data_IF_373376216993
#
_entry.id   IF_373376216993
#
_cell.length_a   1.000
_cell.length_b   1.000
_cell.length_c   1.000
_cell.angle_alpha   90.00
_cell.angle_beta   90.00
_cell.angle_gamma   90.00
#
_symmetry.space_group_name_H-M   'P 1'
#
loop_
_entity.id
_entity.type
_entity.pdbx_description
1 polymer ?
#
# COMPACT_ATOMS: atom_id res chain seq x y z
N UNK A 1 5.82 28.46 -22.82
CA UNK A 1 4.94 28.02 -22.18
C UNK A 1 5.57 28.43 -20.85
N UNK A 2 4.58 29.33 -19.93
CA UNK A 2 4.17 30.14 -19.10
C UNK A 2 4.07 29.34 -17.57
N UNK A 3 4.96 29.07 -16.99
CA UNK A 3 4.44 27.81 -15.89
C UNK A 3 4.28 29.10 -14.78
N UNK A 4 2.96 28.83 -13.99
CA UNK A 4 2.87 30.06 -12.16
C UNK A 4 2.87 28.73 -11.27
N UNK A 5 3.96 28.67 -10.24
CA UNK A 5 4.09 28.14 -9.26
C UNK A 5 2.72 28.83 -8.47
N UNK A 6 2.00 27.76 -7.83
CA UNK A 6 0.98 28.30 -6.53
C UNK A 6 1.05 27.28 -5.25
N UNK A 7 0.91 28.14 -4.25
CA UNK A 7 1.16 27.58 -3.18
C UNK A 7 -0.19 26.97 -2.66
N UNK A 8 -0.37 25.78 -1.88
CA UNK A 8 -1.36 24.95 -1.20
C UNK A 8 -1.41 24.00 -0.35
N UNK A 9 -2.31 23.69 0.37
CA UNK A 9 -2.07 23.01 1.56
C UNK A 9 -2.68 21.94 1.24
N UNK A 10 -2.34 20.57 1.67
CA UNK A 10 -2.62 19.13 1.62
C UNK A 10 -3.84 19.14 3.00
N UNK A 11 -5.25 18.61 2.57
CA UNK A 11 -6.07 18.69 3.62
C UNK A 11 -6.73 17.00 3.04
N UNK A 12 -6.70 15.97 4.34
CA UNK A 12 -7.33 14.70 3.96
C UNK A 12 -7.23 14.00 2.09
N UNK A 13 -5.76 14.63 2.51
CA UNK A 13 -4.98 13.62 0.80
C UNK A 13 -5.74 14.53 -0.52
N UNK A 14 -6.36 15.63 -0.51
CA UNK A 14 -6.21 16.66 -1.22
C UNK A 14 -6.07 18.22 -1.25
N UNK A 15 -5.58 18.72 -2.32
CA UNK A 15 -5.27 19.84 -2.90
C UNK A 15 -5.74 20.99 -2.60
N UNK A 16 -6.00 21.93 -1.41
CA UNK A 16 -6.95 23.26 -1.43
C UNK A 16 -5.81 24.08 -1.29
N UNK A 17 -6.41 24.76 -2.76
CA UNK A 17 -5.97 26.29 -3.32
C UNK A 17 -6.45 26.94 -2.10
N UNK A 18 -5.68 28.48 -2.09
CA UNK A 18 -6.55 29.79 -1.68
C UNK A 18 -7.25 30.09 -2.43
N UNK A 19 -8.90 30.67 -1.71
CA UNK A 19 -9.95 31.00 -2.58
C UNK A 19 -9.94 31.68 -3.57
N UNK A 20 -8.84 32.81 -4.04
CA UNK A 20 -8.92 34.11 -4.85
C UNK A 20 -8.02 33.03 -6.05
N UNK A 21 -8.03 31.32 -6.29
CA UNK A 21 -6.86 30.77 -6.77
C UNK A 21 -8.13 30.00 -7.75
N UNK A 22 -8.41 30.64 -8.98
CA UNK A 22 -9.31 29.59 -9.84
C UNK A 22 -8.15 29.43 -11.44
N UNK A 23 -8.32 28.03 -11.22
CA UNK A 23 -8.15 27.06 -12.57
C UNK A 23 -8.40 27.21 -14.04
N UNK A 24 -8.14 27.16 -14.69
CA UNK A 24 -8.98 26.95 -16.10
C UNK A 24 -9.18 25.68 -16.15
N UNK A 25 -10.95 25.64 -17.07
CA UNK A 25 -11.16 24.55 -17.16
C UNK A 25 -10.25 23.42 -17.87
N UNK A 26 -10.51 22.17 -17.40
CA UNK A 26 -9.36 21.22 -18.26
C UNK A 26 -7.78 21.57 -18.27
N UNK A 27 -7.47 22.26 -16.98
CA UNK A 27 -6.29 22.67 -17.01
C UNK A 27 -5.20 21.46 -16.27
N UNK A 28 -4.13 21.14 -17.09
CA UNK A 28 -3.21 20.20 -16.37
C UNK A 28 -2.05 20.93 -15.51
N UNK A 29 -2.53 19.91 -14.36
CA UNK A 29 -1.86 20.37 -12.97
C UNK A 29 -0.62 19.24 -12.55
N UNK A 30 0.49 19.64 -12.22
CA UNK A 30 1.99 18.92 -12.14
C UNK A 30 1.81 19.02 -10.40
N UNK A 31 1.86 18.32 -10.03
CA UNK A 31 2.24 18.06 -7.87
C UNK A 31 3.55 17.40 -7.75
N UNK A 32 3.87 18.41 -7.35
CA UNK A 32 5.91 18.02 -6.63
C UNK A 32 5.79 17.27 -5.34
N UNK A 33 6.16 16.37 -4.95
CA UNK A 33 5.97 15.70 -3.98
C UNK A 33 7.73 15.59 -3.90
N UNK A 34 8.82 15.76 -2.23
CA UNK A 34 10.37 15.99 -2.41
C UNK A 34 9.74 14.12 -1.13
N UNK A 35 10.40 13.64 -1.73
CA UNK A 35 10.56 12.10 -1.04
C UNK A 35 9.65 11.22 -0.55
N UNK A 36 8.44 11.44 -1.58
CA UNK A 36 7.26 10.59 -2.00
C UNK A 36 8.11 8.94 -1.83
N UNK A 37 8.13 8.06 -0.59
CA UNK A 37 8.13 6.70 -0.52
C UNK A 37 6.53 5.88 -0.66
N UNK A 38 7.34 5.54 -2.04
CA UNK A 38 6.23 4.76 -2.69
C UNK A 38 6.15 3.90 -2.10
N UNK A 39 5.05 3.26 -0.82
CA UNK A 39 5.29 1.98 -0.50
C UNK A 39 4.45 0.54 -1.77
N UNK A 40 5.18 0.03 -2.01
CA UNK A 40 4.93 -0.63 -3.07
C UNK A 40 4.42 -2.03 -2.00
N UNK A 41 3.12 -2.05 -1.82
CA UNK A 41 2.39 -3.31 -1.60
C UNK A 41 2.75 -4.51 -2.05
N UNK A 42 3.91 -5.21 -1.42
CA UNK A 42 4.17 -6.35 -2.03
C UNK A 42 2.94 -7.71 -1.68
N UNK A 43 2.44 -7.61 -3.02
CA UNK A 43 1.71 -8.95 -2.30
C UNK A 43 2.46 -9.78 -2.63
N UNK A 44 2.79 -11.00 -1.71
CA UNK A 44 3.69 -12.36 -1.81
C UNK A 44 2.50 -12.76 -2.18
N UNK A 45 3.05 -14.38 -3.63
CA UNK A 45 2.18 -15.04 -3.75
C UNK A 45 2.39 -16.31 -3.00
N UNK A 46 1.31 -17.09 -2.91
CA UNK A 46 1.75 -18.60 -2.21
C UNK A 46 2.98 -19.28 -2.77
N UNK A 47 3.84 -19.67 -2.15
CA UNK A 47 4.75 -20.93 -3.14
C UNK A 47 4.14 -21.83 -2.62
N UNK A 48 4.28 -22.82 -3.98
CA UNK A 48 3.49 -24.11 -4.21
C UNK A 48 4.35 -24.84 -3.10
N UNK A 49 4.52 -25.97 -2.95
CA UNK A 49 4.92 -26.49 -2.07
C UNK A 49 6.21 -27.43 -2.72
N UNK A 50 7.30 -27.79 -2.50
CA UNK A 50 8.17 -28.66 -2.76
C UNK A 50 7.98 -30.01 -2.71
N UNK A 51 8.21 -31.26 -3.85
CA UNK A 51 7.90 -32.13 -3.62
C UNK A 51 9.02 -32.49 -2.79
N UNK A 52 10.04 -32.42 -2.49
CA UNK A 52 11.19 -32.80 -1.59
C UNK A 52 11.16 -32.14 -0.46
N UNK A 53 10.10 -31.28 -0.19
CA UNK A 53 9.43 -31.05 1.49
C UNK A 53 8.48 -31.56 2.02
N UNK A 54 7.88 -32.87 1.53
CA UNK A 54 7.15 -33.35 1.85
C UNK A 54 6.99 -34.33 3.04
N UNK A 55 8.30 -34.38 3.78
CA UNK A 55 8.56 -35.03 4.96
C UNK A 55 7.59 -33.78 5.49
N UNK A 56 7.94 -32.46 5.47
CA UNK A 56 7.56 -31.45 6.49
C UNK A 56 6.00 -31.47 6.41
N UNK A 57 4.79 -32.54 6.23
CA UNK A 57 3.67 -32.18 5.70
C UNK A 57 2.98 -33.63 6.58
N UNK A 58 3.68 -33.88 7.02
CA UNK A 58 3.69 -35.47 8.03
C UNK A 58 2.73 -35.20 8.55
N UNK A 59 1.23 -36.09 9.34
CA UNK A 59 0.69 -35.61 10.33
C UNK A 59 1.05 -36.48 11.63
N UNK A 60 1.25 -35.93 12.38
CA UNK A 60 0.99 -36.16 13.78
C UNK A 60 -0.48 -36.49 14.41
N UNK A 61 -0.90 -37.34 15.01
CA UNK A 61 -2.14 -37.22 15.69
C UNK A 61 -1.07 -37.69 17.38
N UNK A 62 -1.57 -36.80 17.89
CA UNK A 62 -1.22 -36.99 19.76
C UNK A 62 -3.33 -37.34 19.98
N UNK A 63 -3.26 -37.97 20.97
CA UNK A 63 -4.19 -38.60 21.52
C UNK A 63 -3.93 -38.18 23.03
N UNK A 64 -4.70 -36.85 23.37
CA UNK A 64 -4.81 -36.26 24.74
C UNK A 64 -5.52 -37.22 25.67
N UNK A 65 -4.75 -38.05 26.77
CA UNK A 65 -5.31 -38.58 27.31
C UNK A 65 -5.62 -37.99 28.36
N UNK A 66 -7.82 -37.64 28.76
CA UNK A 66 -7.66 -36.77 29.41
C UNK A 66 -7.92 -37.95 30.87
N UNK A 67 -6.55 -36.97 31.88
CA UNK A 67 -6.79 -37.67 33.27
C UNK A 67 -7.57 -37.18 34.06
N UNK A 68 -8.86 -37.42 33.50
CA UNK A 68 -9.97 -37.47 34.95
C UNK A 68 -9.33 -38.55 35.82
N UNK A 69 -8.76 -37.93 37.13
CA UNK A 69 -8.69 -38.13 38.54
C UNK A 69 -9.86 -38.32 39.31
#
# INVERSE_FOLDING_TARGET
MQVTTIQGIVKNGQIILSEDVKLPEAATVYVVVPNLQRKTARIMSPRLANKADANRFVKTIEEDVDDEV
#
